data_IF_871102268731
#
_entry.id   IF_871102268731
#
_cell.length_a   1.000
_cell.length_b   1.000
_cell.length_c   1.000
_cell.angle_alpha   90.00
_cell.angle_beta   90.00
_cell.angle_gamma   90.00
#
_symmetry.space_group_name_H-M   'P 1'
#
loop_
_entity.id
_entity.type
_entity.pdbx_description
1 polymer ?
#
# COMPACT_ATOMS: atom_id res chain seq x y z
N UNK A 1 -20.13 2.91 3.12
CA UNK A 1 -19.19 1.85 3.84
C UNK A 1 -18.03 1.25 3.11
N UNK A 2 -17.06 1.40 3.61
CA UNK A 2 -15.68 0.80 2.72
C UNK A 2 -14.72 0.08 3.63
N UNK A 3 -14.73 -1.45 2.98
CA UNK A 3 -13.19 -2.18 3.12
C UNK A 3 -12.18 -1.57 2.42
N UNK A 4 -11.26 -1.69 3.21
CA UNK A 4 -9.71 -0.79 3.06
C UNK A 4 -8.85 -1.67 3.03
N UNK A 5 -8.33 -2.31 1.89
CA UNK A 5 -6.70 -3.16 1.75
C UNK A 5 -6.17 -2.71 1.83
N UNK A 6 -4.71 -3.65 2.28
CA UNK A 6 -3.46 -2.77 1.74
C UNK A 6 -2.78 -2.34 3.33
N UNK A 7 -1.54 -2.72 3.50
CA UNK A 7 -0.96 -1.96 4.81
C UNK A 7 -0.72 -0.98 4.45
N UNK A 8 -0.30 -0.54 3.74
CA UNK A 8 0.16 1.16 3.33
C UNK A 8 -1.16 1.99 4.10
N UNK A 9 -2.75 1.51 3.82
CA UNK A 9 -3.77 2.24 4.48
C UNK A 9 -3.97 2.79 5.79
N UNK A 10 -2.69 1.70 6.58
CA UNK A 10 -2.86 2.66 8.16
C UNK A 10 -0.91 3.39 8.09
N UNK A 11 -0.50 3.28 6.72
CA UNK A 11 1.01 4.09 6.58
C UNK A 11 1.10 4.97 5.55
N UNK A 12 0.11 5.59 5.47
CA UNK A 12 0.54 6.11 3.86
C UNK A 12 1.42 7.33 3.98
N UNK A 13 2.52 7.00 2.56
CA UNK A 13 3.22 7.94 2.23
C UNK A 13 2.41 9.89 2.57
N UNK A 14 2.60 10.23 3.46
CA UNK A 14 2.36 11.68 3.78
C UNK A 14 3.14 12.33 3.05
N UNK A 15 4.75 12.43 3.21
CA UNK A 15 5.14 13.22 2.55
C UNK A 15 6.96 11.84 1.97
N UNK A 16 7.96 12.85 1.20
CA UNK A 16 9.27 12.20 1.06
C UNK A 16 9.81 12.04 2.08
N UNK A 17 11.36 11.58 1.85
CA UNK A 17 12.87 11.66 2.30
C UNK A 17 13.29 13.20 2.11
N UNK A 18 14.02 13.35 3.49
CA UNK A 18 15.17 14.41 3.24
C UNK A 18 14.16 16.10 3.46
N UNK A 19 14.59 16.74 2.36
CA UNK A 19 13.82 18.00 2.74
C UNK A 19 12.22 17.95 2.39
N UNK A 20 11.77 16.53 1.84
CA UNK A 20 10.58 16.70 1.74
C UNK A 20 9.88 16.10 3.14
N UNK A 21 10.17 15.82 4.09
CA UNK A 21 9.85 15.17 5.28
C UNK A 21 8.72 15.78 5.86
N UNK A 22 7.72 15.02 6.40
CA UNK A 22 6.85 15.38 6.86
C UNK A 22 7.53 16.06 8.37
N UNK A 23 6.46 17.30 8.46
CA UNK A 23 7.31 17.79 9.93
C UNK A 23 5.92 17.21 10.84
N UNK A 24 6.28 16.72 11.87
CA UNK A 24 5.85 15.97 13.29
C UNK A 24 4.98 17.30 13.86
N UNK A 25 5.65 18.00 14.38
CA UNK A 25 5.35 19.11 14.99
C UNK A 25 3.62 19.96 14.36
N UNK A 26 3.28 18.75 13.72
CA UNK A 26 2.16 19.30 13.02
C UNK A 26 0.89 18.25 13.26
N UNK A 27 -0.01 18.41 13.37
CA UNK A 27 -1.22 16.90 12.98
C UNK A 27 -1.67 16.49 11.58
N UNK A 28 -1.43 15.15 11.63
CA UNK A 28 -1.37 14.45 10.34
C UNK A 28 -3.04 14.04 10.22
N UNK A 29 -3.76 14.32 9.15
CA UNK A 29 -4.93 13.36 8.80
C UNK A 29 -4.52 11.92 8.50
N UNK A 30 -4.82 11.40 8.61
CA UNK A 30 -4.39 9.63 8.06
C UNK A 30 -5.36 9.40 7.21
N UNK A 31 -5.97 8.37 6.37
CA UNK A 31 -6.37 8.21 5.30
C UNK A 31 -7.61 7.55 5.85
N UNK A 32 -7.56 7.11 6.49
CA UNK A 32 -8.68 6.40 7.16
C UNK A 32 -9.99 7.68 7.85
N UNK A 33 -9.28 8.44 8.77
CA UNK A 33 -9.49 9.77 9.70
C UNK A 33 -10.53 10.59 8.20
N UNK A 34 -9.95 10.85 7.37
CA UNK A 34 -10.15 11.90 6.00
C UNK A 34 -11.09 11.67 5.71
N UNK A 35 -10.79 9.93 5.20
CA UNK A 35 -12.31 9.62 4.93
C UNK A 35 -13.67 9.28 5.30
N UNK A 36 -13.38 9.09 7.12
CA UNK A 36 -14.49 9.19 8.24
C UNK A 36 -14.78 10.71 8.39
N UNK A 37 -14.03 11.56 8.06
CA UNK A 37 -14.49 13.52 7.60
C UNK A 37 -15.13 13.63 6.88
N UNK A 38 -15.11 12.81 5.26
CA UNK A 38 -15.43 12.85 4.10
C UNK A 38 -17.12 11.97 4.49
N UNK A 39 -17.47 11.28 5.31
CA UNK A 39 -19.05 10.75 5.82
C UNK A 39 -18.85 9.10 5.28
N UNK A 40 -17.84 8.82 5.45
CA UNK A 40 -17.47 7.52 5.23
C UNK A 40 -17.63 6.23 6.75
N UNK A 41 -17.95 5.13 6.66
CA UNK A 41 -17.88 4.51 7.83
C UNK A 41 -17.07 3.12 6.76
N UNK A 42 -15.68 3.00 7.79
CA UNK A 42 -14.41 2.57 7.63
C UNK A 42 -14.75 0.96 8.38
N UNK A 43 -14.65 -0.21 7.41
CA UNK A 43 -14.50 -1.76 8.47
C UNK A 43 -13.27 -1.75 9.35
N UNK A 44 -13.43 -1.59 10.70
CA UNK A 44 -12.94 -1.13 11.71
C UNK A 44 -11.98 -2.81 12.19
N UNK A 45 -13.03 -3.73 11.46
CA UNK A 45 -11.90 -5.38 11.77
C UNK A 45 -10.52 -4.96 10.54
N UNK A 46 -10.54 -4.93 9.64
CA UNK A 46 -9.40 -4.36 8.86
C UNK A 46 -8.28 -3.75 9.45
N UNK A 47 -9.02 -2.29 9.82
CA UNK A 47 -7.73 -1.54 10.54
C UNK A 47 -6.98 -2.62 11.42
N UNK A 48 -7.96 -2.89 12.11
CA UNK A 48 -7.36 -3.75 13.49
C UNK A 48 -6.36 -4.96 13.04
N UNK A 49 -6.57 -5.88 12.07
CA UNK A 49 -5.94 -6.54 11.48
C UNK A 49 -4.42 -5.73 10.73
N UNK A 50 -4.46 -4.91 9.98
CA UNK A 50 -3.57 -4.19 9.40
C UNK A 50 -2.48 -3.86 10.64
N UNK A 51 -3.02 -2.82 11.83
CA UNK A 51 -2.72 -2.62 12.88
C UNK A 51 -1.55 -3.39 13.83
N UNK A 52 -2.08 -4.88 13.85
CA UNK A 52 -1.46 -5.84 14.74
C UNK A 52 -0.57 -6.64 14.15
N UNK A 53 -0.91 -6.70 12.51
CA UNK A 53 0.42 -7.26 11.52
C UNK A 53 1.45 -6.00 11.75
N UNK A 54 1.63 -4.80 11.33
CA UNK A 54 2.17 -3.88 11.55
C UNK A 54 3.02 -3.76 12.49
N UNK A 55 2.51 -3.98 14.16
CA UNK A 55 3.29 -3.97 15.17
C UNK A 55 4.27 -4.52 15.21
N UNK A 56 3.99 -6.35 14.43
CA UNK A 56 4.89 -7.22 14.22
C UNK A 56 5.91 -6.98 13.11
N UNK A 57 5.81 -6.29 12.07
CA UNK A 57 6.28 -5.91 10.67
C UNK A 57 6.49 -4.45 10.18
N UNK A 58 7.71 -4.02 11.16
CA UNK A 58 7.61 -2.90 10.74
C UNK A 58 8.26 -2.22 9.52
N UNK A 59 7.48 -1.20 8.88
CA UNK A 59 8.40 -0.37 7.69
C UNK A 59 9.60 -0.32 8.41
N UNK A 60 10.41 -0.45 7.42
CA UNK A 60 11.88 -0.56 7.95
C UNK A 60 12.70 0.92 6.99
N UNK A 61 12.91 1.78 7.44
CA UNK A 61 13.53 3.12 7.05
C UNK A 61 14.08 3.77 5.70
N UNK A 62 13.18 4.16 4.61
CA UNK A 62 14.14 4.43 3.30
C UNK A 62 15.41 4.92 3.80
N UNK A 63 15.56 5.99 4.64
CA UNK A 63 16.94 6.54 4.76
C UNK A 63 17.80 5.52 5.15
N UNK A 64 17.53 4.10 5.23
CA UNK A 64 18.60 2.66 5.54
C UNK A 64 18.35 1.97 4.11
N UNK A 65 17.48 2.98 3.25
CA UNK A 65 17.31 2.35 1.46
C UNK A 65 17.27 0.79 2.11
N UNK A 66 16.23 0.43 2.79
CA UNK A 66 15.10 -0.26 2.55
C UNK A 66 14.34 -0.30 1.58
N UNK A 67 13.58 -1.05 0.70
CA UNK A 67 13.11 -0.96 -0.27
C UNK A 67 11.45 -2.32 0.40
N UNK A 68 11.94 -2.91 1.30
CA UNK A 68 11.03 -3.72 2.00
C UNK A 68 9.98 -3.47 1.67
N UNK A 69 8.69 -4.21 1.47
CA UNK A 69 6.98 -3.97 1.49
C UNK A 69 6.72 -4.80 2.49
N UNK A 70 5.92 -4.15 3.38
CA UNK A 70 5.40 -4.87 4.85
C UNK A 70 3.83 -5.35 4.29
N UNK A 71 3.73 -5.62 2.80
CA UNK A 71 2.26 -6.11 2.44
C UNK A 71 2.08 -7.90 3.54
N UNK A 72 1.09 -7.94 4.28
CA UNK A 72 0.44 -9.08 4.59
C UNK A 72 0.13 -10.20 3.99
N UNK A 73 1.20 -11.65 3.70
CA UNK A 73 0.94 -12.45 2.84
C UNK A 73 -0.45 -13.32 2.93
N UNK A 74 -1.04 -13.76 1.66
CA UNK A 74 -2.34 -13.89 1.05
C UNK A 74 -2.95 -14.75 2.69
N UNK A 75 -2.55 -15.75 3.15
CA UNK A 75 -2.66 -16.37 4.06
C UNK A 75 -2.75 -16.18 5.67
N UNK A 76 -2.23 -14.92 5.61
CA UNK A 76 -3.14 -14.29 7.34
C UNK A 76 -4.29 -13.91 7.19
N UNK A 77 -4.78 -13.64 5.92
CA UNK A 77 -6.22 -13.44 5.92
C UNK A 77 -7.47 -14.57 6.06
N UNK A 78 -7.63 -14.33 7.30
CA UNK A 78 -8.34 -15.88 7.67
C UNK A 78 -10.10 -15.88 6.94
N UNK A 79 -10.47 -16.67 6.62
CA UNK A 79 -11.99 -16.89 5.68
C UNK A 79 -12.79 -16.73 6.41
N UNK A 80 -12.75 -15.81 7.67
CA UNK A 80 -13.57 -15.53 8.92
C UNK A 80 -13.40 -13.64 8.66
N UNK A 81 -12.52 -13.22 8.60
CA UNK A 81 -12.27 -11.66 8.20
C UNK A 81 -12.72 -11.52 7.07
N UNK A 82 -12.59 -12.40 5.67
CA UNK A 82 -12.98 -11.71 4.43
C UNK A 82 -14.88 -11.58 4.44
N UNK A 83 -14.90 -12.92 5.12
CA UNK A 83 -16.88 -13.40 4.95
C UNK A 83 -17.12 -12.08 5.99
N UNK A 84 -16.10 -11.79 6.98
CA UNK A 84 -16.99 -10.14 7.75
C UNK A 84 -16.85 -8.82 6.72
N UNK A 85 -16.09 -9.05 6.03
CA UNK A 85 -15.43 -7.64 5.23
C UNK A 85 -16.63 -7.71 3.83
N UNK A 86 -17.19 -8.96 3.52
CA UNK A 86 -18.06 -8.34 2.25
C UNK A 86 -19.63 -8.46 2.89
N UNK A 87 -20.19 -8.88 4.21
CA UNK A 87 -20.82 -9.16 4.98
C UNK A 87 -20.71 -7.33 5.56
N UNK A 88 -19.99 -6.55 5.49
CA UNK A 88 -19.86 -5.06 5.93
C UNK A 88 -19.96 -4.21 4.63
N UNK A 89 -19.76 -4.55 3.60
CA UNK A 89 -19.58 -3.74 2.45
C UNK A 89 -19.33 -4.81 1.45
N UNK A 90 -19.85 -4.11 0.27
CA UNK A 90 -19.45 -4.71 -1.35
C UNK A 90 -18.78 -4.00 -2.07
N UNK A 91 -18.53 -2.53 -1.33
CA UNK A 91 -17.03 -1.84 -1.74
C UNK A 91 -15.83 -2.66 -0.77
N UNK A 92 -14.75 -2.55 -1.77
CA UNK A 92 -13.24 -2.47 -1.32
C UNK A 92 -12.77 -1.35 -2.12
N UNK A 93 -11.83 -1.15 -1.17
CA UNK A 93 -10.63 -0.16 -1.51
C UNK A 93 -9.47 -0.75 -1.26
N UNK A 94 -7.96 -0.89 -2.42
CA UNK A 94 -7.15 -1.32 -2.31
C UNK A 94 -5.70 -0.22 -2.34
N UNK A 95 -5.38 0.00 -1.12
CA UNK A 95 -3.92 1.10 -1.42
C UNK A 95 -2.98 0.23 -1.44
N UNK A 96 -2.14 0.84 -2.55
CA UNK A 96 -0.81 0.42 -2.61
C UNK A 96 0.21 1.91 -2.24
N UNK A 97 1.92 1.89 -2.22
CA UNK A 97 2.40 2.73 -2.00
C UNK A 97 3.19 2.77 -1.98
N UNK A 98 4.45 3.60 -2.93
CA UNK A 98 5.84 3.88 -3.11
C UNK A 98 6.53 5.10 -2.62
N UNK A 99 7.22 4.90 -1.06
CA UNK A 99 7.49 5.91 -0.77
C UNK A 99 8.99 6.43 -1.52
N UNK A 100 9.46 7.33 -1.47
CA UNK A 100 10.63 8.35 -2.50
C UNK A 100 10.45 9.49 -1.76
N UNK A 101 11.86 10.11 -2.00
CA UNK A 101 12.50 11.27 -1.45
C UNK A 101 14.07 12.15 -2.21
N UNK A 102 14.35 12.97 -1.62
CA UNK A 102 15.14 13.81 -1.51
C UNK A 102 16.56 12.59 -1.60
N UNK A 103 17.27 12.48 -2.29
CA UNK A 103 18.71 11.56 -2.37
C UNK A 103 18.63 9.83 -2.09
N UNK A 104 17.41 9.81 -2.16
CA UNK A 104 16.44 8.53 -2.28
C UNK A 104 15.90 7.94 -3.89
N UNK A 105 15.85 9.06 -4.63
CA UNK A 105 14.97 8.85 -6.11
C UNK A 105 15.20 7.53 -6.86
N UNK A 106 16.71 6.95 -7.02
CA UNK A 106 17.15 5.99 -7.42
C UNK A 106 16.45 4.69 -7.15
N UNK A 107 15.08 4.92 -7.28
CA UNK A 107 14.31 3.41 -6.92
C UNK A 107 14.59 2.67 -7.78
N UNK A 108 15.00 1.29 -7.43
CA UNK A 108 16.06 0.46 -8.11
C UNK A 108 14.85 -0.14 -9.49
N UNK A 109 14.91 -0.43 -10.58
CA UNK A 109 14.64 -0.58 -11.58
C UNK A 109 14.24 -1.84 -11.92
N UNK A 110 15.40 -2.65 -11.61
CA UNK A 110 16.14 -3.96 -11.11
C UNK A 110 16.48 -4.03 -9.30
N UNK A 111 15.62 -4.66 -8.71
CA UNK A 111 15.66 -4.74 -7.07
C UNK A 111 17.16 -5.48 -7.07
N UNK A 112 17.56 -6.46 -7.69
CA UNK A 112 19.05 -7.03 -8.16
C UNK A 112 20.12 -6.55 -8.14
N UNK A 113 19.75 -5.33 -8.74
CA UNK A 113 21.07 -4.59 -9.40
C UNK A 113 21.04 -3.24 -9.22
N UNK A 114 20.33 -3.02 -8.00
CA UNK A 114 20.55 -1.59 -7.31
C UNK A 114 22.30 -1.43 -7.38
N UNK A 115 22.21 0.05 -7.65
CA UNK A 115 23.60 0.53 -8.09
C UNK A 115 24.31 1.02 -6.25
N UNK A 116 23.23 0.82 -5.61
CA UNK A 116 24.12 1.30 -3.57
C UNK A 116 23.48 -0.17 -2.94
N UNK A 117 24.04 -0.02 -1.60
CA UNK A 117 23.89 -1.02 -0.77
C UNK A 117 22.72 -0.75 -0.25
N UNK A 118 21.61 -2.12 -0.69
CA UNK A 118 20.02 -1.98 0.24
C UNK A 118 19.83 -3.21 0.23
N UNK A 119 18.68 -3.46 0.88
CA UNK A 119 18.15 -4.98 1.27
C UNK A 119 17.34 -5.38 0.14
N UNK A 120 16.85 -5.13 -1.18
CA UNK A 120 16.88 -5.57 -2.26
C UNK A 120 16.76 -6.99 -2.92
N UNK A 121 18.32 -6.99 -2.45
CA UNK A 121 18.73 -8.66 -2.67
C UNK A 121 18.00 -9.62 -1.76
N UNK A 122 18.21 -8.76 -1.03
CA UNK A 122 17.22 -10.46 -0.10
C UNK A 122 16.00 -9.94 0.10
N UNK A 123 14.98 -9.11 -0.25
CA UNK A 123 13.39 -9.28 -0.93
C UNK A 123 13.17 -9.90 -1.92
N UNK A 124 12.90 -11.30 -1.95
CA UNK A 124 12.36 -12.10 -3.01
C UNK A 124 11.01 -12.13 -3.94
N UNK A 125 10.03 -10.88 -3.22
CA UNK A 125 8.75 -10.88 -3.47
C UNK A 125 8.34 -10.11 -4.90
N UNK A 126 9.34 -10.13 -5.51
CA UNK A 126 9.82 -9.39 -7.50
C UNK A 126 10.24 -10.97 -7.92
N UNK A 127 9.13 -11.58 -8.69
CA UNK A 127 9.74 -12.09 -9.70
C UNK A 127 10.86 -12.29 -10.69
N UNK A 128 11.79 -12.48 -11.31
CA UNK A 128 12.94 -11.76 -12.20
C UNK A 128 12.52 -11.50 -13.51
N UNK A 129 13.01 -10.33 -13.62
CA UNK A 129 12.77 -9.28 -14.69
C UNK A 129 11.35 -8.25 -14.27
N UNK A 130 11.24 -7.99 -12.74
CA UNK A 130 9.84 -7.45 -12.24
C UNK A 130 11.12 -6.35 -11.57
N UNK A 131 10.46 -5.33 -10.79
CA UNK A 131 11.20 -4.37 -10.23
C UNK A 131 10.04 -3.74 -9.50
N UNK A 132 10.85 -2.50 -8.73
CA UNK A 132 9.69 -1.61 -7.29
C UNK A 132 8.64 -0.90 -7.98
N UNK A 133 8.72 -0.76 -9.02
CA UNK A 133 7.07 0.48 -10.00
C UNK A 133 6.42 -0.89 -9.95
N UNK A 134 6.49 -1.99 -9.54
CA UNK A 134 5.55 -3.02 -10.31
C UNK A 134 4.85 -3.04 -8.90
N UNK A 135 3.67 -4.62 -9.11
CA UNK A 135 3.43 -4.94 -7.71
C UNK A 135 4.04 -6.28 -7.24
N UNK A 136 4.58 -6.14 -5.98
CA UNK A 136 5.03 -7.16 -5.19
C UNK A 136 4.50 -8.29 -5.79
N UNK A 137 5.31 -9.79 -5.26
CA UNK A 137 4.18 -10.84 -5.92
C UNK A 137 2.69 -10.95 -4.92
N UNK A 138 3.52 -10.58 -3.34
CA UNK A 138 2.03 -10.59 -1.89
C UNK A 138 1.39 -9.24 -2.61
N UNK A 139 1.81 -8.27 -3.07
CA UNK A 139 0.66 -7.41 -3.66
C UNK A 139 -0.38 -7.76 -4.18
N UNK A 140 0.08 -8.67 -5.50
CA UNK A 140 -0.61 -9.21 -6.14
C UNK A 140 -1.35 -10.30 -5.63
N UNK A 141 -0.89 -10.89 -4.73
CA UNK A 141 -1.73 -12.29 -4.61
C UNK A 141 -3.11 -11.27 -3.54
N UNK A 142 -2.91 -10.63 -2.82
CA UNK A 142 -3.96 -9.57 -2.07
C UNK A 142 -4.95 -8.91 -3.30
N UNK A 143 -4.37 -8.17 -4.20
CA UNK A 143 -5.43 -7.72 -5.73
C UNK A 143 -5.87 -8.56 -5.74
N UNK A 144 -5.64 -9.99 -6.10
CA UNK A 144 -5.93 -11.03 -6.59
C UNK A 144 -7.20 -11.77 -5.39
N UNK A 145 -6.97 -11.91 -4.25
CA UNK A 145 -7.70 -12.11 -3.37
C UNK A 145 -8.98 -11.33 -2.98
N UNK A 146 -8.73 -9.64 -3.06
CA UNK A 146 -9.81 -8.87 -3.28
C UNK A 146 -10.60 -8.71 -4.61
N UNK A 147 -10.07 -9.06 -5.67
CA UNK A 147 -11.25 -8.85 -6.87
C UNK A 147 -11.47 -10.60 -7.08
N UNK A 148 -11.18 -11.35 -6.17
CA UNK A 148 -11.85 -12.63 -6.34
C UNK A 148 -13.00 -12.83 -5.46
N UNK A 149 -13.29 -11.26 -4.22
CA UNK A 149 -14.20 -11.32 -2.95
C UNK A 149 -15.21 -10.20 -3.50
N UNK A 150 -15.02 -9.43 -4.42
CA UNK A 150 -15.84 -7.97 -3.95
C UNK A 150 -15.97 -7.26 -5.74
N UNK A 151 -16.82 -7.07 -6.28
CA UNK A 151 -17.46 -6.95 -7.47
C UNK A 151 -16.98 -5.80 -8.01
N UNK A 152 -17.13 -4.49 -6.67
CA UNK A 152 -16.64 -3.11 -6.84
C UNK A 152 -15.17 -2.44 -6.02
N UNK A 153 -14.27 -2.55 -6.86
CA UNK A 153 -12.95 -2.25 -6.09
C UNK A 153 -12.58 -1.31 -6.63
N UNK A 154 -11.54 0.00 -6.36
CA UNK A 154 -11.27 0.85 -6.41
C UNK A 154 -9.74 0.62 -5.63
N UNK A 155 -8.84 1.14 -6.53
CA UNK A 155 -7.77 1.04 -6.34
C UNK A 155 -6.74 2.69 -6.09
N UNK A 156 -6.17 3.15 -4.93
CA UNK A 156 -5.68 3.94 -4.65
C UNK A 156 -3.98 3.93 -4.90
N UNK A 157 -3.58 4.53 -5.63
CA UNK A 157 -1.87 4.59 -5.56
C UNK A 157 -1.20 5.75 -4.96
N UNK A 158 -1.25 5.71 -3.96
CA UNK A 158 -0.35 6.81 -3.09
C UNK A 158 0.94 6.80 -2.96
N UNK A 159 1.65 7.80 -3.75
CA UNK A 159 3.25 8.20 -4.39
C UNK A 159 3.19 8.86 -4.92
N UNK A 160 4.83 9.86 -4.90
CA UNK A 160 4.98 11.21 -5.71
C UNK A 160 5.80 10.64 -7.08
N UNK A 161 5.95 9.14 -7.45
CA UNK A 161 6.51 8.62 -8.21
C UNK A 161 5.84 7.98 -9.08
N UNK A 162 6.34 7.04 -10.64
CA UNK A 162 5.41 6.68 -10.98
C UNK A 162 5.33 5.21 -10.62
N UNK A 163 4.04 4.67 -11.25
CA UNK A 163 4.04 3.16 -10.84
C UNK A 163 3.33 2.60 -11.88
N UNK A 164 3.36 1.06 -12.32
CA UNK A 164 2.87 0.25 -13.43
C UNK A 164 1.45 0.09 -13.02
N UNK A 165 0.32 0.79 -13.46
CA UNK A 165 -0.88 0.60 -13.45
C UNK A 165 -1.46 -0.54 -14.33
N UNK A 166 -0.88 -1.31 -15.14
CA UNK A 166 -1.50 -2.03 -16.06
C UNK A 166 -2.11 -3.18 -16.13
N UNK A 167 -1.46 -3.72 -14.51
CA UNK A 167 -2.31 -4.74 -14.09
C UNK A 167 -4.04 -4.34 -13.60
N UNK A 168 -4.50 -3.35 -13.52
CA UNK A 168 -6.23 -2.82 -13.19
C UNK A 168 -6.47 -3.62 -14.46
N UNK A 169 -6.18 -3.33 -15.58
CA UNK A 169 -6.95 -3.76 -16.89
C UNK A 169 -6.90 -5.37 -16.57
N UNK A 170 -6.32 -6.34 -15.91
CA UNK A 170 -6.78 -7.62 -16.02
C UNK A 170 -7.90 -8.09 -15.13
N UNK A 171 -8.36 -7.30 -14.34
CA UNK A 171 -9.54 -7.05 -13.19
C UNK A 171 -10.67 -6.03 -13.72
N UNK A 172 -11.68 -6.76 -13.90
CA UNK A 172 -13.21 -6.00 -14.54
C UNK A 172 -13.42 -5.48 -13.11
N UNK A 173 -13.15 -5.84 -11.57
CA UNK A 173 -13.38 -5.41 -10.80
C UNK A 173 -13.22 -4.17 -10.25
N UNK A 174 -11.67 -4.51 -10.59
CA UNK A 174 -11.19 -2.30 -10.82
C UNK A 174 -12.04 -1.59 -11.30
N UNK A 175 -13.14 -0.53 -10.80
CA UNK A 175 -13.45 0.15 -11.43
C UNK A 175 -13.30 1.29 -11.71
N UNK A 176 -12.38 1.83 -10.74
CA UNK A 176 -11.01 3.04 -10.53
C UNK A 176 -9.95 3.13 -10.38
N UNK A 177 -9.26 3.92 -10.72
CA UNK A 177 -7.68 3.86 -9.99
C UNK A 177 -7.64 5.41 -9.83
N UNK A 178 -7.05 5.33 -8.51
CA UNK A 178 -6.59 7.32 -8.35
C UNK A 178 -5.31 7.13 -7.44
N UNK A 179 -4.97 8.65 -8.28
CA UNK A 179 -3.74 8.72 -8.07
C UNK A 179 -3.70 9.69 -6.92
N UNK A 180 -3.17 9.03 -5.42
CA UNK A 180 -2.79 10.27 -4.66
C UNK A 180 -1.70 9.74 -4.09
N UNK A 181 -1.25 11.80 -4.12
CA UNK A 181 0.48 12.00 -4.34
C UNK A 181 0.58 12.30 -2.54
N UNK A 182 2.02 12.13 -2.25
CA UNK A 182 1.77 12.79 -0.55
C UNK A 182 0.75 13.93 -0.30
N UNK A 183 0.49 13.67 0.58
CA UNK A 183 -0.80 14.94 1.39
C UNK A 183 -0.14 16.14 2.56
N UNK A 184 1.10 15.94 2.62
CA UNK A 184 1.54 16.49 3.74
C UNK A 184 1.17 16.96 4.87
N UNK A 185 1.46 17.63 5.63
CA UNK A 185 0.86 18.19 6.64
C UNK A 185 -0.51 19.00 6.40
N UNK A 186 -1.75 18.38 7.11
CA UNK A 186 -2.59 19.74 6.71
C UNK A 186 -2.74 20.44 7.98
#
# INVERSE_FOLDING_TARGET
KLNIFGWESINPAYGGAGSGGINDLYDIVSLNQGLENAGFSINQELVDFYNNYGADNPEMSIQKQSWTLPEPPVDTYSDELIKSAKEYSDVAVVVLSRKAGEGHNDIPMDVRKAAYDNNSDEYDDFPEGEHYLQLSQTERDMVDMVCSNFDNVIVIYNGANQFELGFADEYPQIKSVVWCPGTGNV
#
